data_IF_259887134753
#
_entry.id   IF_259887134753
#
_cell.length_a   1.000
_cell.length_b   1.000
_cell.length_c   1.000
_cell.angle_alpha   90.00
_cell.angle_beta   90.00
_cell.angle_gamma   90.00
#
_symmetry.space_group_name_H-M   'P 1'
#
loop_
_entity.id
_entity.type
_entity.pdbx_description
1 polymer ?
#
# COMPACT_ATOMS: atom_id res chain seq x y z
N UNK A 1 -17.69 -14.90 10.13
CA UNK A 1 -18.03 -14.40 9.08
C UNK A 1 -16.98 -13.13 8.72
N UNK A 2 -15.87 -13.55 7.39
CA UNK A 2 -15.13 -12.44 7.40
C UNK A 2 -15.77 -11.41 6.70
N UNK A 3 -15.07 -10.70 7.30
CA UNK A 3 -16.13 -8.86 6.72
C UNK A 3 -15.58 -8.72 5.55
N UNK A 4 -16.70 -9.01 4.56
CA UNK A 4 -16.45 -8.12 3.05
C UNK A 4 -16.86 -7.01 2.84
N UNK A 5 -16.88 -6.17 3.29
CA UNK A 5 -17.34 -4.55 3.29
C UNK A 5 -16.40 -3.79 2.66
N UNK A 6 -16.38 -2.88 2.03
CA UNK A 6 -15.87 -1.90 1.22
C UNK A 6 -14.86 -1.39 2.33
N UNK A 7 -13.27 -0.88 2.16
CA UNK A 7 -12.72 -0.03 3.37
C UNK A 7 -13.97 1.28 3.02
N UNK A 8 -13.84 1.81 4.36
CA UNK A 8 -14.78 3.27 4.62
C UNK A 8 -14.64 4.25 3.74
N UNK A 9 -15.34 4.67 3.28
CA UNK A 9 -16.12 5.77 2.38
C UNK A 9 -15.18 5.27 0.87
N UNK A 10 -15.23 4.21 0.68
CA UNK A 10 -14.61 3.22 -0.42
C UNK A 10 -15.62 2.65 -1.56
N UNK A 11 -16.76 2.86 -0.61
CA UNK A 11 -17.80 1.91 -1.62
C UNK A 11 -18.79 2.76 -2.90
N UNK A 12 -18.42 2.12 -3.82
CA UNK A 12 -18.92 2.16 -5.26
C UNK A 12 -18.60 2.94 -6.30
N UNK A 13 -16.55 2.69 -6.02
CA UNK A 13 -15.50 2.79 -6.76
C UNK A 13 -15.39 2.51 -8.10
N UNK A 14 -15.07 3.29 -9.18
CA UNK A 14 -14.70 2.83 -10.52
C UNK A 14 -12.64 2.49 -10.41
N UNK A 15 -13.47 1.20 -10.96
CA UNK A 15 -11.74 0.38 -10.46
C UNK A 15 -11.46 -1.05 -11.37
N UNK A 16 -10.63 -1.60 -10.86
CA UNK A 16 -10.48 -2.85 -11.37
C UNK A 16 -9.83 -3.97 -9.82
N UNK A 17 -9.08 -4.91 -10.50
CA UNK A 17 -8.57 -6.02 -9.20
C UNK A 17 -7.62 -5.98 -9.75
N UNK A 18 -7.00 -6.04 -8.57
CA UNK A 18 -5.09 -6.24 -8.70
C UNK A 18 -5.35 -7.56 -7.96
N UNK A 19 -3.89 -7.94 -7.39
CA UNK A 19 -3.47 -9.34 -6.71
C UNK A 19 -2.26 -8.89 -6.24
N UNK A 20 -1.84 -9.72 -5.13
CA UNK A 20 -0.71 -9.86 -4.99
C UNK A 20 -0.64 -11.13 -4.49
N UNK A 21 1.30 -11.92 -3.72
CA UNK A 21 1.05 -12.90 -3.47
C UNK A 21 2.14 -12.49 -2.14
N UNK A 22 1.23 -12.61 -0.92
CA UNK A 22 2.06 -12.79 0.81
C UNK A 22 2.45 -14.03 1.11
N UNK A 23 3.60 -14.76 1.73
CA UNK A 23 3.48 -16.01 2.26
C UNK A 23 3.23 -16.98 1.20
N UNK A 24 2.97 -16.90 -0.33
CA UNK A 24 2.87 -17.58 -1.29
C UNK A 24 1.14 -18.28 -1.17
N UNK A 25 0.53 -17.00 -0.51
CA UNK A 25 -0.82 -16.55 -0.38
C UNK A 25 -1.06 -16.12 -1.91
N UNK A 26 -2.13 -15.92 -2.71
CA UNK A 26 -2.53 -14.84 -3.30
C UNK A 26 -3.85 -14.23 -2.31
N UNK A 27 -3.72 -12.80 -2.33
CA UNK A 27 -4.45 -11.93 -1.98
C UNK A 27 -4.72 -10.82 -3.06
N UNK A 28 -6.07 -10.59 -3.45
CA UNK A 28 -7.01 -9.89 -4.09
C UNK A 28 -7.67 -8.66 -3.59
N UNK A 29 -7.55 -7.89 -4.35
CA UNK A 29 -8.12 -6.15 -3.81
C UNK A 29 -8.63 -5.21 -4.96
N UNK A 30 -10.09 -4.92 -4.66
CA UNK A 30 -10.52 -3.76 -5.17
C UNK A 30 -9.26 -2.43 -5.27
N UNK A 31 -9.38 -2.03 -6.85
CA UNK A 31 -8.52 -0.54 -6.70
C UNK A 31 -8.96 0.61 -7.46
N UNK A 32 -9.32 1.53 -6.83
CA UNK A 32 -9.56 2.93 -7.71
C UNK A 32 -8.23 3.62 -8.58
N UNK A 33 -8.07 3.32 -10.03
CA UNK A 33 -7.01 4.07 -10.70
C UNK A 33 -7.40 5.35 -10.72
N UNK A 34 -8.37 6.14 -10.64
CA UNK A 34 -8.54 7.64 -10.60
C UNK A 34 -8.35 7.79 -9.17
N UNK A 35 -8.01 7.42 -7.72
CA UNK A 35 -8.01 8.07 -6.64
C UNK A 35 -6.72 7.25 -6.46
N UNK A 36 -6.17 6.16 -7.35
CA UNK A 36 -4.84 5.64 -6.65
C UNK A 36 -4.80 5.09 -5.68
N UNK A 37 -5.91 4.40 -5.08
CA UNK A 37 -6.06 3.85 -3.76
C UNK A 37 -6.98 2.37 -3.65
N UNK A 38 -6.61 1.40 -2.91
CA UNK A 38 -7.20 0.50 -2.79
C UNK A 38 -8.70 0.51 -2.09
N UNK A 39 -9.36 -0.04 -2.28
CA UNK A 39 -11.34 0.07 -2.11
C UNK A 39 -11.60 -1.02 -0.92
N UNK A 40 -10.79 -2.79 -1.25
CA UNK A 40 -11.28 -3.61 -0.88
C UNK A 40 -10.42 -4.15 0.49
N UNK A 41 -10.99 -5.12 1.63
CA UNK A 41 -10.11 -5.87 2.18
C UNK A 41 -9.25 -6.33 1.16
N UNK A 42 -8.19 -7.34 1.84
CA UNK A 42 -7.25 -8.64 1.22
C UNK A 42 -8.46 -9.81 1.16
N UNK A 43 -8.59 -10.08 -0.07
CA UNK A 43 -9.39 -10.93 -0.19
C UNK A 43 -9.12 -12.19 -0.70
N UNK A 44 -8.66 -13.81 -0.11
CA UNK A 44 -8.31 -14.84 -0.74
C UNK A 44 -9.15 -15.83 -1.76
N UNK A 45 -9.95 -15.73 -1.78
CA UNK A 45 -10.61 -16.37 -2.05
C UNK A 45 -11.17 -15.47 -3.59
N UNK A 46 -10.82 -15.77 -4.75
CA UNK A 46 -11.32 -15.16 -6.08
C UNK A 46 -12.47 -15.23 -6.69
N UNK A 47 -13.36 -16.88 -6.22
CA UNK A 47 -15.11 -16.05 -6.12
C UNK A 47 -15.92 -15.24 -5.07
N UNK A 48 -15.11 -14.91 -3.87
CA UNK A 48 -15.69 -13.68 -3.01
C UNK A 48 -15.11 -12.47 -3.79
N UNK A 49 -13.57 -12.81 -4.00
CA UNK A 49 -13.24 -11.16 -4.84
C UNK A 49 -14.36 -10.55 -5.96
N UNK A 50 -14.36 -11.52 -6.60
CA UNK A 50 -15.56 -11.22 -7.77
C UNK A 50 -17.24 -11.10 -7.61
N UNK A 51 -17.29 -11.81 -5.99
CA UNK A 51 -19.09 -11.18 -5.11
C UNK A 51 -18.81 -9.73 -4.47
N UNK A 52 -17.96 -9.85 -3.90
CA UNK A 52 -17.06 -7.88 -3.34
C UNK A 52 -17.63 -7.13 -4.77
N UNK A 53 -16.76 -6.99 -6.13
CA UNK A 53 -16.59 -6.47 -6.64
C UNK A 53 -18.21 -5.48 -7.35
N UNK A 54 -18.55 -7.32 -7.81
CA UNK A 54 -19.83 -6.77 -8.16
C UNK A 54 -21.23 -6.15 -7.19
N UNK A 55 -20.67 -6.09 -6.06
CA UNK A 55 -21.79 -5.65 -4.97
C UNK A 55 -21.82 -4.10 -4.85
N UNK A 56 -19.92 -3.94 -4.44
CA UNK A 56 -19.65 -2.76 -4.21
C UNK A 56 -18.63 -1.58 -5.52
N UNK A 57 -18.24 -2.16 -6.44
CA UNK A 57 -17.82 -1.89 -7.72
C UNK A 57 -17.88 -1.56 -8.90
N UNK A 58 -17.98 -0.20 -9.70
CA UNK A 58 -18.25 -0.11 -10.87
C UNK A 58 -16.85 -0.08 -11.66
N UNK A 59 -17.64 -0.10 -12.93
CA UNK A 59 -16.71 0.42 -13.97
C UNK A 59 -17.55 1.43 -14.56
N UNK A 60 -16.28 2.01 -15.70
CA UNK A 60 -16.85 2.90 -16.67
C UNK A 60 -17.63 3.43 -16.68
N UNK A 61 -18.53 1.82 -17.69
CA UNK A 61 -19.75 1.65 -18.42
C UNK A 61 -20.84 1.36 -17.33
N UNK A 62 -20.30 1.50 -15.85
CA UNK A 62 -21.47 1.09 -15.06
C UNK A 62 -21.27 0.16 -14.17
N UNK A 63 -22.04 -0.47 -13.75
CA UNK A 63 -22.28 -2.12 -12.58
C UNK A 63 -22.59 -3.27 -13.65
N UNK A 64 -21.35 -4.33 -13.06
CA UNK A 64 -21.07 -5.68 -14.01
C UNK A 64 -21.24 -6.51 -12.74
N UNK A 65 -22.08 -7.70 -12.95
CA UNK A 65 -22.03 -9.00 -12.49
C UNK A 65 -20.87 -9.73 -12.27
N UNK A 66 -20.91 -10.81 -11.50
CA UNK A 66 -20.21 -11.85 -10.42
C UNK A 66 -19.14 -12.58 -11.97
N UNK A 67 -19.73 -12.51 -13.44
CA UNK A 67 -19.22 -13.60 -13.57
C UNK A 67 -18.13 -12.33 -14.72
N UNK A 68 -18.11 -11.38 -15.04
CA UNK A 68 -17.61 -10.35 -15.18
C UNK A 68 -16.43 -9.87 -14.33
N UNK A 69 -16.54 -9.52 -13.08
CA UNK A 69 -15.75 -9.71 -12.33
C UNK A 69 -14.71 -10.57 -12.16
N UNK A 70 -15.48 -11.98 -11.94
CA UNK A 70 -14.59 -13.07 -12.36
C UNK A 70 -13.39 -13.02 -13.51
N UNK A 71 -13.29 -12.79 -14.50
CA UNK A 71 -12.76 -12.45 -15.64
C UNK A 71 -11.47 -11.47 -15.36
N UNK A 72 -11.69 -10.83 -14.37
CA UNK A 72 -10.72 -9.77 -13.73
C UNK A 72 -9.99 -10.40 -12.71
N UNK A 73 -10.94 -10.59 -12.00
CA UNK A 73 -10.05 -11.59 -11.31
C UNK A 73 -8.84 -12.27 -11.79
N UNK A 74 -9.59 -13.41 -12.59
CA UNK A 74 -8.27 -14.18 -13.04
C UNK A 74 -7.23 -13.48 -13.84
N UNK A 75 -7.71 -12.21 -14.64
CA UNK A 75 -6.64 -11.75 -15.42
C UNK A 75 -5.67 -10.86 -14.15
N UNK A 76 -5.91 -10.74 -13.09
CA UNK A 76 -5.24 -9.96 -11.79
C UNK A 76 -4.22 -11.20 -11.63
N UNK A 77 -4.24 -12.45 -11.71
CA UNK A 77 -3.12 -13.33 -11.39
C UNK A 77 -1.82 -13.28 -12.30
N UNK A 78 -2.12 -12.62 -13.64
CA UNK A 78 -1.24 -12.55 -14.46
C UNK A 78 -0.41 -10.93 -15.01
N UNK A 79 -1.51 -10.13 -14.40
CA UNK A 79 -1.32 -8.77 -14.88
C UNK A 79 -1.91 -7.84 -13.90
N UNK A 80 -0.86 -6.93 -13.76
CA UNK A 80 -1.29 -5.45 -12.78
C UNK A 80 -1.48 -4.60 -13.09
N UNK A 81 -2.03 -3.27 -13.27
CA UNK A 81 -2.28 -1.86 -13.68
C UNK A 81 -1.08 -1.50 -12.57
N UNK A 82 -0.46 -1.65 -11.64
CA UNK A 82 0.42 -1.24 -10.69
C UNK A 82 1.61 -1.42 -11.05
N UNK A 83 2.26 -2.83 -10.88
CA UNK A 83 3.17 -2.76 -10.96
C UNK A 83 3.64 -3.81 -12.67
N UNK A 84 4.85 -3.76 -12.87
CA UNK A 84 5.17 -4.74 -14.76
C UNK A 84 5.04 -6.12 -14.66
N UNK A 85 5.90 -6.18 -13.38
CA UNK A 85 6.71 -7.59 -13.06
C UNK A 85 5.50 -8.90 -12.12
N UNK A 86 5.47 -10.23 -11.83
CA UNK A 86 4.90 -10.65 -10.74
C UNK A 86 5.87 -10.75 -10.19
N UNK A 87 7.16 -10.83 -9.65
CA UNK A 87 8.12 -10.53 -8.40
C UNK A 87 7.79 -9.11 -7.73
N UNK A 88 7.50 -8.17 -8.50
CA UNK A 88 7.20 -6.63 -7.49
C UNK A 88 5.93 -7.22 -6.69
N UNK A 89 4.96 -7.76 -7.05
CA UNK A 89 3.86 -8.31 -6.26
C UNK A 89 3.89 -9.42 -5.41
N UNK A 90 4.98 -10.07 -5.11
CA UNK A 90 5.48 -10.92 -4.45
C UNK A 90 6.07 -10.93 -3.13
N UNK A 91 5.52 -10.96 -2.05
CA UNK A 91 6.27 -11.09 -0.68
C UNK A 91 6.14 -12.05 0.15
N UNK A 92 7.47 -11.63 1.10
CA UNK A 92 7.43 -12.80 2.08
C UNK A 92 7.74 -12.42 3.18
N UNK A 93 7.29 -12.91 4.09
CA UNK A 93 7.61 -12.07 5.76
C UNK A 93 9.54 -12.15 5.96
N UNK A 94 9.66 -12.43 5.38
CA UNK A 94 11.28 -12.38 6.09
C UNK A 94 11.76 -11.22 5.24
N UNK A 95 11.55 -10.80 3.89
CA UNK A 95 11.61 -9.97 2.96
C UNK A 95 10.91 -8.91 3.47
N UNK A 96 9.49 -9.01 3.92
CA UNK A 96 8.85 -7.52 4.51
C UNK A 96 9.33 -7.49 5.64
N UNK A 97 10.10 -8.08 6.52
CA UNK A 97 10.59 -7.85 7.56
C UNK A 97 11.83 -6.77 7.81
N UNK A 98 13.05 -7.70 6.67
CA UNK A 98 14.33 -6.85 6.79
C UNK A 98 13.69 -5.92 5.48
N UNK A 99 12.90 -5.54 4.95
CA UNK A 99 12.70 -4.34 4.32
C UNK A 99 11.85 -3.25 5.04
N UNK A 100 12.00 -3.14 6.32
CA UNK A 100 11.20 -2.21 6.94
C UNK A 100 11.65 -1.30 7.05
N UNK A 101 13.01 -0.81 6.89
CA UNK A 101 13.31 0.70 6.84
C UNK A 101 14.05 1.04 5.83
N UNK A 102 14.32 0.27 4.84
CA UNK A 102 14.10 0.56 3.70
C UNK A 102 13.48 -0.30 2.60
N UNK A 103 11.80 0.07 2.01
CA UNK A 103 10.52 -0.88 1.47
C UNK A 103 11.58 -0.48 0.08
N UNK A 104 11.13 -1.58 -0.94
CA UNK A 104 10.74 -1.10 -2.47
C UNK A 104 9.68 -0.10 -2.76
N UNK A 105 10.55 0.49 -3.53
CA UNK A 105 9.12 1.70 -4.17
C UNK A 105 7.40 1.02 -4.43
N UNK A 106 7.47 -0.35 -4.85
CA UNK A 106 6.54 -0.84 -5.65
C UNK A 106 5.77 -1.00 -3.76
N UNK A 107 6.55 -1.54 -2.76
CA UNK A 107 5.83 -1.76 -1.38
C UNK A 107 5.28 -0.31 -0.83
N UNK A 108 6.48 0.43 -0.98
CA UNK A 108 5.92 2.02 -0.59
C UNK A 108 4.44 2.25 -1.02
N UNK A 109 4.50 2.23 -2.52
CA UNK A 109 3.34 2.80 -3.27
C UNK A 109 1.99 1.88 -3.10
N UNK A 110 2.34 0.50 -2.38
CA UNK A 110 1.24 -0.52 -2.07
C UNK A 110 0.32 0.12 -1.06
N UNK A 111 1.40 0.86 0.06
CA UNK A 111 1.28 1.09 1.03
C UNK A 111 0.52 1.66 1.36
N UNK A 112 0.82 2.91 0.20
CA UNK A 112 0.53 4.81 0.20
C UNK A 112 -1.18 4.60 -0.11
N UNK A 113 -1.06 3.52 -1.52
CA UNK A 113 -2.41 3.32 -2.27
C UNK A 113 -3.51 2.66 -0.80
N UNK A 114 -3.01 2.05 0.12
CA UNK A 114 -4.15 1.20 1.01
C UNK A 114 -4.26 2.43 1.63
N UNK A 115 -3.08 2.91 2.56
CA UNK A 115 -3.71 4.16 3.33
C UNK A 115 -4.12 5.76 2.83
N UNK A 116 -4.94 5.30 1.38
CA UNK A 116 -5.06 6.28 0.37
C UNK A 116 -4.43 7.42 0.56
N UNK A 117 -2.79 7.63 0.98
CA UNK A 117 -1.92 8.62 0.58
C UNK A 117 -2.26 9.55 1.65
N UNK A 118 -2.66 9.27 3.02
CA UNK A 118 -2.61 10.09 3.70
C UNK A 118 -1.69 10.64 4.30
N UNK A 119 -1.81 12.42 3.92
CA UNK A 119 -0.86 13.25 4.26
C UNK A 119 -0.24 14.24 5.73
N UNK A 120 -1.73 13.33 6.60
CA UNK A 120 -1.09 14.07 8.29
C UNK A 120 -0.08 13.40 8.42
N UNK A 121 0.99 12.50 8.08
CA UNK A 121 2.11 12.16 8.41
C UNK A 121 3.33 13.16 8.32
N UNK A 122 2.83 13.84 7.32
CA UNK A 122 3.90 15.03 7.27
C UNK A 122 3.58 16.38 8.25
N UNK A 123 2.58 16.09 8.58
CA UNK A 123 2.12 17.29 9.85
C UNK A 123 2.78 17.23 11.49
N UNK A 124 3.26 16.31 11.53
CA UNK A 124 4.39 15.56 12.51
C UNK A 124 5.62 16.75 12.63
N UNK A 125 5.63 17.45 13.92
CA UNK A 125 7.22 18.38 13.60
C UNK A 125 8.35 17.55 13.93
N UNK A 126 8.21 16.13 14.35
CA UNK A 126 9.37 15.35 14.66
C UNK A 126 10.04 14.92 12.70
N UNK A 127 8.29 14.42 11.99
CA UNK A 127 9.12 14.23 10.61
C UNK A 127 9.49 15.35 9.96
N UNK A 128 8.99 16.44 10.25
CA UNK A 128 9.37 17.74 9.73
C UNK A 128 10.76 18.03 9.69
N UNK A 129 11.24 17.74 11.17
CA UNK A 129 12.37 18.29 11.46
C UNK A 129 13.62 17.20 11.21
N UNK A 130 13.44 15.95 11.14
CA UNK A 130 13.71 14.86 10.19
C UNK A 130 14.36 15.40 8.67
N UNK A 131 13.31 15.70 8.05
CA UNK A 131 13.30 16.20 6.50
C UNK A 131 14.37 17.01 6.53
N UNK A 132 14.75 18.07 7.46
CA UNK A 132 15.25 19.41 7.61
C UNK A 132 16.75 18.76 7.88
N UNK A 133 16.96 17.67 8.55
CA UNK A 133 18.18 17.32 8.93
C UNK A 133 18.39 16.69 7.55
N UNK A 134 18.11 16.01 7.06
CA UNK A 134 17.92 14.90 5.85
C UNK A 134 18.51 16.20 4.34
N UNK A 135 18.05 17.36 4.63
CA UNK A 135 18.40 18.38 3.37
C UNK A 135 17.48 17.88 2.58
N UNK A 136 15.85 17.27 3.02
CA UNK A 136 14.89 17.65 1.98
C UNK A 136 14.40 19.04 1.12
N UNK A 137 14.33 19.32 0.22
CA UNK A 137 13.87 20.89 -0.40
C UNK A 137 12.19 21.24 0.46
N UNK A 138 12.11 22.17 1.03
CA UNK A 138 10.78 22.74 1.83
C UNK A 138 9.87 22.46 0.77
N UNK A 139 9.65 22.59 -1.23
CA UNK A 139 9.03 22.25 -1.56
C UNK A 139 8.22 20.30 -1.12
N UNK A 140 9.26 19.94 -1.14
CA UNK A 140 9.31 18.53 -1.27
C UNK A 140 8.91 17.80 0.17
N UNK A 141 8.85 18.88 1.08
CA UNK A 141 8.76 18.28 2.37
C UNK A 141 7.21 17.44 3.02
N UNK A 142 5.97 17.47 2.18
CA UNK A 142 5.25 17.17 2.10
C UNK A 142 4.69 16.53 0.71
N UNK A 143 5.77 15.93 0.39
CA UNK A 143 5.02 15.18 -0.86
C UNK A 143 5.69 13.63 -0.85
N UNK A 144 5.29 12.75 -1.14
CA UNK A 144 5.85 10.97 -0.75
C UNK A 144 7.31 10.94 -1.74
N UNK A 145 6.80 11.76 -2.46
CA UNK A 145 8.26 11.41 -3.72
C UNK A 145 10.06 11.87 -2.57
N UNK A 146 9.49 12.40 -1.83
CA UNK A 146 10.59 12.08 -0.29
C UNK A 146 11.04 11.38 0.02
N UNK A 147 10.31 9.97 -0.38
CA UNK A 147 10.55 8.75 0.96
C UNK A 147 12.28 7.95 -0.01
N UNK A 148 12.77 8.32 -1.35
CA UNK A 148 13.69 7.47 -2.16
C UNK A 148 14.89 8.50 -0.99
N UNK A 149 14.48 9.77 -1.47
CA UNK A 149 16.24 10.21 -0.13
C UNK A 149 15.94 10.32 1.44
N UNK A 150 14.80 9.57 1.76
CA UNK A 150 15.25 9.35 3.54
C UNK A 150 14.93 8.12 3.96
N UNK A 151 15.06 7.07 3.01
CA UNK A 151 15.39 5.40 2.39
C UNK A 151 17.34 5.51 2.58
N UNK A 152 17.36 6.50 1.37
CA UNK A 152 19.21 6.58 1.42
C UNK A 152 19.66 7.32 2.11
N UNK A 153 18.81 8.35 3.37
CA UNK A 153 19.81 8.91 4.63
C UNK A 153 19.77 7.62 5.34
N UNK A 154 18.89 6.80 5.62
CA UNK A 154 19.37 5.95 6.62
C UNK A 154 20.73 5.26 6.82
N UNK A 155 21.48 5.19 5.64
CA UNK A 155 22.83 4.30 5.16
C UNK A 155 23.78 5.50 5.03
N UNK A 156 23.62 6.95 5.42
CA UNK A 156 24.70 7.57 5.17
C UNK A 156 25.77 7.93 6.07
N UNK A 157 26.69 7.95 5.28
CA UNK A 157 27.85 8.16 6.08
C UNK A 157 28.35 9.50 7.44
N UNK A 158 26.74 9.95 7.42
CA UNK A 158 27.21 11.15 8.45
C UNK A 158 26.40 10.68 9.23
N UNK A 159 26.34 10.35 10.61
CA UNK A 159 25.63 10.35 11.56
C UNK A 159 24.37 10.49 12.07
N UNK A 160 24.33 12.03 12.04
CA UNK A 160 23.14 13.23 12.25
C UNK A 160 21.70 12.45 11.03
N UNK A 161 22.56 12.83 9.92
CA UNK A 161 21.82 12.17 8.74
C UNK A 161 20.93 10.95 8.88
N UNK A 162 22.04 9.66 9.06
CA UNK A 162 21.35 8.11 9.62
C UNK A 162 20.50 8.33 10.48
N UNK A 163 20.63 8.61 11.39
CA UNK A 163 19.88 9.10 12.42
C UNK A 163 18.57 9.06 12.22
N UNK A 164 18.07 10.63 10.85
CA UNK A 164 17.26 11.48 10.94
C UNK A 164 16.72 10.36 9.86
N UNK A 165 16.96 9.56 8.90
CA UNK A 165 16.75 8.59 8.16
C UNK A 165 16.00 7.41 8.86
N UNK A 166 16.56 6.92 9.71
CA UNK A 166 16.16 6.10 10.41
C UNK A 166 15.02 6.34 11.44
N UNK A 167 14.90 7.74 11.97
CA UNK A 167 13.94 7.95 12.67
C UNK A 167 12.48 8.67 11.67
N UNK A 168 12.61 9.26 10.46
CA UNK A 168 11.68 9.52 9.52
C UNK A 168 10.62 8.09 9.08
N UNK A 169 12.10 7.20 8.83
CA UNK A 169 11.67 5.60 7.99
C UNK A 169 10.85 4.71 9.35
N UNK A 170 10.97 4.95 10.39
CA UNK A 170 10.34 4.65 11.90
C UNK A 170 8.86 5.19 12.21
N UNK A 171 8.92 6.66 11.56
CA UNK A 171 7.37 6.85 12.11
C UNK A 171 6.93 6.73 10.51
N UNK A 172 7.49 7.04 9.66
CA UNK A 172 6.53 6.16 8.52
C UNK A 172 5.66 4.85 8.31
N UNK A 173 6.36 3.51 9.20
CA UNK A 173 6.08 2.36 9.38
C UNK A 173 5.02 2.37 10.02
N UNK A 174 5.22 3.25 11.43
CA UNK A 174 4.09 3.47 12.37
C UNK A 174 2.95 3.72 11.62
N UNK A 175 2.50 5.21 11.32
CA UNK A 175 2.02 5.77 10.62
C UNK A 175 1.26 4.95 9.71
N UNK A 176 1.78 4.63 8.83
CA UNK A 176 1.03 2.99 7.59
C UNK A 176 0.34 2.05 8.42
N UNK A 177 0.81 1.55 9.53
CA UNK A 177 0.22 0.32 10.33
C UNK A 177 -0.45 0.97 10.99
N UNK A 178 -0.71 1.77 11.29
CA UNK A 178 -1.72 2.58 12.56
C UNK A 178 -2.98 3.41 11.55
N UNK A 179 -2.73 3.15 10.28
CA UNK A 179 -4.02 4.03 9.45
C UNK A 179 -3.87 2.23 8.19
N UNK A 180 -3.61 1.34 8.27
CA UNK A 180 -4.04 0.33 7.11
C UNK A 180 -5.19 -0.18 7.59
N UNK A 181 -6.16 -0.15 6.39
CA UNK A 181 -7.17 -0.42 6.86
C UNK A 181 -7.99 -1.83 6.52
N UNK A 182 -8.96 -2.17 7.41
CA UNK A 182 -10.09 -3.54 7.17
C UNK A 182 -8.79 -4.66 7.79
N UNK A 183 -8.21 -5.69 7.13
CA UNK A 183 -7.56 -6.79 7.30
C UNK A 183 -5.64 -6.59 6.61
N UNK A 184 -5.44 -5.35 6.39
CA UNK A 184 -4.22 -5.50 5.67
C UNK A 184 -3.20 -5.43 6.99
N UNK A 185 -3.43 -5.06 7.73
CA UNK A 185 -2.27 -4.86 9.11
C UNK A 185 -2.24 -6.61 9.62
N UNK A 186 -3.23 -7.56 9.08
CA UNK A 186 -2.89 -8.91 9.96
C UNK A 186 -1.60 -9.68 8.66
N UNK A 187 -2.16 -9.19 7.27
CA UNK A 187 -1.45 -9.69 6.11
C UNK A 187 -0.27 -9.32 6.20
N UNK A 188 0.11 -7.85 6.05
CA UNK A 188 1.19 -7.23 6.59
C UNK A 188 2.40 -7.08 8.03
N UNK A 189 1.89 -8.27 8.75
CA UNK A 189 2.10 -8.18 10.40
C UNK A 189 3.66 -8.21 10.07
N UNK A 190 3.98 -8.71 9.01
CA UNK A 190 5.90 -8.73 9.15
C UNK A 190 6.53 -7.34 9.27
N UNK A 191 6.21 -6.68 8.56
CA UNK A 191 6.65 -5.11 8.48
C UNK A 191 5.80 -4.47 10.21
N UNK A 192 5.02 -5.18 11.26
CA UNK A 192 4.64 -3.92 12.03
C UNK A 192 6.23 -3.91 13.25
N UNK A 193 6.09 -2.68 13.62
CA UNK A 193 7.38 -1.96 14.38
C UNK A 193 7.63 -2.30 15.34
N UNK A 194 8.26 -2.65 15.65
CA UNK A 194 8.94 -3.50 17.24
C UNK A 194 8.74 -2.64 17.85
#
# INVERSE_FOLDING_TARGET
MEDDTPIVDREGRVGGIESMVVDGRRWFFGFDFSMDTAVSPLIDDPARMARFASEHMLQTDGAHDVAYWRELVDSSVELSGIVGEDEDRTYDSETLAAQRLTPSTQLMYLMGAATAWDDEFFADESVQAALVTIGVPEPERDEWDCLDQCIAATSSPDAEVSRAGTHFMTAYQRFVFDNLPANWPEVFAALRPS
#
